data_IF_214650664110
#
_entry.id   IF_214650664110
#
_cell.length_a   1.000
_cell.length_b   1.000
_cell.length_c   1.000
_cell.angle_alpha   90.00
_cell.angle_beta   90.00
_cell.angle_gamma   90.00
#
_symmetry.space_group_name_H-M   'P 1'
#
loop_
_entity.id
_entity.type
_entity.pdbx_description
1 polymer ?
#
# COMPACT_ATOMS: atom_id res chain seq x y z
N UNK A 1 9.14 -4.34 -7.67
CA UNK A 1 7.70 -3.11 -7.61
C UNK A 1 8.32 -1.59 -8.11
N UNK A 2 7.10 -0.85 -8.63
CA UNK A 2 7.48 0.85 -8.97
C UNK A 2 7.13 1.13 -7.90
N UNK A 3 7.36 1.85 -7.69
CA UNK A 3 7.20 3.51 -6.84
C UNK A 3 5.80 4.31 -8.26
N UNK A 4 4.75 4.28 -7.72
CA UNK A 4 4.04 5.05 -8.51
C UNK A 4 4.28 6.55 -8.61
N UNK A 5 5.10 6.66 -7.57
CA UNK A 5 4.95 8.22 -7.57
C UNK A 5 5.82 9.10 -7.96
N UNK A 6 7.32 8.02 -7.75
CA UNK A 6 8.91 8.93 -8.48
C UNK A 6 8.99 8.14 -9.67
N UNK A 7 8.52 6.83 -9.91
CA UNK A 7 8.83 5.85 -11.20
C UNK A 7 10.07 5.23 -10.31
N UNK A 8 10.33 5.14 -9.53
CA UNK A 8 11.66 4.09 -9.09
C UNK A 8 11.27 2.97 -8.56
N UNK A 9 12.61 1.42 -9.67
CA UNK A 9 12.09 0.19 -9.31
C UNK A 9 12.90 -0.51 -8.77
N UNK A 10 12.63 -1.18 -8.03
CA UNK A 10 13.39 -2.42 -7.24
C UNK A 10 12.43 -3.29 -6.64
N UNK A 11 13.19 -4.42 -5.81
CA UNK A 11 12.77 -5.40 -5.34
C UNK A 11 11.54 -4.75 -3.75
N UNK A 12 11.13 -5.63 -3.75
CA UNK A 12 10.19 -5.08 -2.96
C UNK A 12 10.27 -5.04 -1.38
N UNK A 13 11.45 -5.67 -0.92
CA UNK A 13 12.86 -5.78 0.43
C UNK A 13 13.89 -4.48 0.31
N UNK A 14 13.55 -3.73 -0.85
CA UNK A 14 14.19 -2.38 -0.57
C UNK A 14 13.08 -1.02 -0.31
N UNK A 15 11.84 -1.71 -0.47
CA UNK A 15 11.34 -0.51 0.66
C UNK A 15 11.24 -1.05 1.35
N UNK A 16 11.24 0.25 2.19
CA UNK A 16 11.03 0.25 3.67
C UNK A 16 9.63 0.17 4.45
N UNK A 17 9.77 -1.21 4.81
CA UNK A 17 8.48 -2.11 5.63
C UNK A 17 8.02 -0.88 7.01
N UNK A 18 6.63 -0.58 6.43
CA UNK A 18 6.15 -0.27 8.07
C UNK A 18 5.38 -0.96 9.04
N UNK A 19 4.55 -1.49 8.48
CA UNK A 19 3.68 -2.47 9.13
C UNK A 19 2.33 -3.13 8.20
N UNK A 20 1.75 -3.72 8.40
CA UNK A 20 0.38 -4.34 7.96
C UNK A 20 -1.04 -4.24 7.94
N UNK A 21 -1.05 -3.36 6.90
CA UNK A 21 -2.56 -2.43 6.67
C UNK A 21 -3.86 -3.28 6.37
N UNK A 22 -3.90 -4.72 6.31
CA UNK A 22 -4.70 -6.00 6.66
C UNK A 22 -4.22 -6.63 7.00
N UNK A 23 -4.87 -7.03 8.50
CA UNK A 23 -4.36 -8.64 8.61
C UNK A 23 -4.68 -9.85 7.73
N UNK A 24 -6.15 -9.77 7.82
CA UNK A 24 -7.18 -10.02 6.85
C UNK A 24 -6.45 -10.84 5.28
N UNK A 25 -6.25 -9.25 4.97
CA UNK A 25 -5.37 -9.44 3.56
C UNK A 25 -3.71 -9.47 3.59
N UNK A 26 -2.99 -10.00 2.47
CA UNK A 26 -1.46 -9.49 2.41
C UNK A 26 -1.66 -8.30 1.91
N UNK A 27 -1.74 -7.32 2.78
CA UNK A 27 -1.50 -5.79 2.61
C UNK A 27 -0.52 -5.06 3.33
N UNK A 28 0.33 -4.68 2.79
CA UNK A 28 1.05 -3.97 3.85
C UNK A 28 1.64 -2.53 3.16
N UNK A 29 2.34 -2.03 4.40
CA UNK A 29 2.74 -0.29 3.74
C UNK A 29 3.77 -0.35 4.05
N UNK A 30 4.41 0.28 2.89
CA UNK A 30 5.92 0.36 2.59
C UNK A 30 6.09 1.92 2.09
N UNK A 31 7.22 2.53 2.47
CA UNK A 31 8.07 3.30 2.21
C UNK A 31 9.00 3.21 1.31
N UNK A 32 8.78 4.02 0.46
CA UNK A 32 9.61 4.28 -1.32
C UNK A 32 11.08 4.86 -0.86
N UNK A 33 12.34 4.76 -0.71
CA UNK A 33 13.77 5.09 -0.62
C UNK A 33 13.88 6.25 -1.19
N UNK A 34 13.32 6.43 -2.25
CA UNK A 34 13.80 7.34 -3.17
C UNK A 34 12.61 8.91 -3.10
N UNK A 35 11.52 9.01 -2.78
CA UNK A 35 10.79 9.65 -2.47
C UNK A 35 10.03 9.96 -1.17
N UNK A 36 10.36 9.11 -0.85
CA UNK A 36 9.84 8.65 0.75
C UNK A 36 8.39 8.47 1.01
N UNK A 37 7.53 8.41 0.21
CA UNK A 37 6.40 8.24 -0.64
C UNK A 37 5.86 6.95 0.56
N UNK A 38 4.71 6.74 1.35
CA UNK A 38 4.10 5.72 1.67
C UNK A 38 3.48 4.98 1.10
N UNK A 39 3.19 3.97 0.24
CA UNK A 39 2.87 2.94 -0.59
C UNK A 39 1.95 1.82 0.26
N UNK A 40 0.89 1.45 0.13
CA UNK A 40 -0.01 0.28 -0.04
C UNK A 40 0.15 -0.59 -1.34
N UNK A 41 0.77 -2.10 -0.87
CA UNK A 41 1.32 -2.74 -1.43
C UNK A 41 0.32 -4.17 -0.90
N UNK A 42 0.18 -5.06 -2.18
CA UNK A 42 0.13 -6.32 -1.90
C UNK A 42 1.38 -7.37 -2.20
N UNK A 43 1.34 -8.01 -1.17
CA UNK A 43 2.54 -8.48 -0.97
C UNK A 43 2.78 -9.78 -1.82
N UNK A 44 1.44 -10.64 -1.85
CA UNK A 44 1.27 -11.75 -2.77
C UNK A 44 1.39 -11.42 -4.48
N UNK A 45 0.91 -10.40 -4.70
CA UNK A 45 1.30 -9.93 -5.83
C UNK A 45 2.20 -9.21 -6.26
N UNK A 46 3.04 -8.57 -5.27
CA UNK A 46 4.13 -7.98 -5.35
C UNK A 46 4.12 -6.43 -5.91
N UNK A 47 2.64 -5.54 -6.20
CA UNK A 47 2.06 -4.58 -6.59
C UNK A 47 1.64 -3.52 -5.80
N UNK A 48 1.85 -2.19 -6.41
CA UNK A 48 1.64 -0.88 -5.29
C UNK A 48 -0.24 -0.64 -5.88
N UNK A 49 -0.63 -0.93 -4.59
CA UNK A 49 -2.55 -0.92 -4.88
C UNK A 49 -2.76 0.24 -4.58
N UNK A 50 -1.94 1.48 -3.92
CA UNK A 50 -2.10 2.85 -4.13
C UNK A 50 -0.98 3.58 -3.10
N UNK A 51 -0.78 4.75 -3.01
CA UNK A 51 0.07 5.99 -1.83
C UNK A 51 -0.90 6.24 -1.23
N UNK A 52 -0.59 6.40 0.10
CA UNK A 52 -0.88 6.59 1.07
C UNK A 52 -0.68 8.01 1.79
N UNK A 53 -1.57 8.44 1.48
CA UNK A 53 -1.06 10.23 2.15
C UNK A 53 -1.05 10.07 3.69
N UNK A 54 -0.37 11.19 4.18
CA UNK A 54 -0.06 11.74 5.50
C UNK A 54 -1.51 12.12 6.16
N UNK A 55 -2.45 11.09 6.66
CA UNK A 55 -4.20 11.29 6.19
C UNK A 55 -4.72 10.00 6.57
N UNK A 56 -4.70 9.27 5.47
CA UNK A 56 -5.12 8.52 4.96
C UNK A 56 -4.50 7.21 5.42
N UNK A 57 -4.29 7.45 7.17
CA UNK A 57 -3.83 6.00 7.68
C UNK A 57 -4.52 5.32 8.05
N UNK A 58 -4.82 3.78 7.93
CA UNK A 58 -6.38 3.18 7.76
C UNK A 58 -6.58 3.13 9.42
N UNK A 59 -6.37 3.60 10.32
CA UNK A 59 -6.73 3.53 11.75
C UNK A 59 -7.68 5.33 12.51
N UNK A 60 -7.74 5.72 11.29
CA UNK A 60 -9.04 6.84 11.76
C UNK A 60 -10.08 7.13 10.53
N UNK A 61 -11.19 6.54 11.22
CA UNK A 61 -12.95 7.34 10.04
C UNK A 61 -12.30 8.58 9.28
N UNK A 62 -12.46 7.91 8.39
CA UNK A 62 -12.47 9.17 7.33
C UNK A 62 -10.77 9.00 6.45
N UNK A 63 -10.47 8.06 6.33
CA UNK A 63 -8.96 7.82 6.00
C UNK A 63 -9.17 7.44 3.82
N UNK A 64 -10.12 7.70 3.60
CA UNK A 64 -10.10 7.91 1.83
C UNK A 64 -10.08 6.70 1.12
N UNK A 65 -9.53 5.13 1.65
CA UNK A 65 -9.78 3.88 1.38
C UNK A 65 -10.80 3.41 1.17
N UNK A 66 -12.23 3.53 0.87
CA UNK A 66 -13.26 2.71 1.27
C UNK A 66 -13.34 1.59 0.35
N UNK A 67 -12.67 2.48 -1.08
CA UNK A 67 -12.45 1.35 -2.01
C UNK A 67 -11.76 0.03 -2.31
N UNK A 68 -10.80 0.32 -1.17
CA UNK A 68 -10.11 -0.93 -1.29
C UNK A 68 -11.04 -1.99 -0.33
N UNK A 69 -11.74 -1.61 0.12
CA UNK A 69 -12.34 -2.76 0.83
C UNK A 69 -13.34 -3.68 0.21
N UNK A 70 -14.18 -2.72 -0.55
CA UNK A 70 -15.04 -3.47 -2.03
C UNK A 70 -14.70 -4.40 -2.70
N UNK A 71 -13.22 -4.45 -3.05
CA UNK A 71 -12.83 -5.17 -4.10
C UNK A 71 -12.52 -6.44 -3.51
N UNK A 72 -12.34 -6.64 -2.60
CA UNK A 72 -12.52 -7.94 -2.05
C UNK A 72 -13.76 -8.67 -1.50
N UNK A 73 -14.43 -7.98 -1.78
CA UNK A 73 -16.24 -8.71 -2.02
C UNK A 73 -16.98 -9.17 -2.82
N UNK A 74 -16.21 -8.86 -4.52
CA UNK A 74 -17.18 -9.55 -5.64
C UNK A 74 -15.57 -10.45 -6.25
N UNK A 75 -15.73 -11.41 -5.63
CA UNK A 75 -15.28 -13.28 -5.99
C UNK A 75 -16.32 -13.59 -5.75
N UNK A 76 -17.39 -14.30 -6.37
CA UNK A 76 -18.09 -14.73 -6.08
C UNK A 76 -18.94 -15.35 -7.52
#
# INVERSE_FOLDING_TARGET
>A
MKCTECSFEAPVAKFRYLYNARIDASISLRQCPQCQAWLAIDELAGSVKQKVGAGDAPWGKSAGIEGLAQDAQTSA
#
